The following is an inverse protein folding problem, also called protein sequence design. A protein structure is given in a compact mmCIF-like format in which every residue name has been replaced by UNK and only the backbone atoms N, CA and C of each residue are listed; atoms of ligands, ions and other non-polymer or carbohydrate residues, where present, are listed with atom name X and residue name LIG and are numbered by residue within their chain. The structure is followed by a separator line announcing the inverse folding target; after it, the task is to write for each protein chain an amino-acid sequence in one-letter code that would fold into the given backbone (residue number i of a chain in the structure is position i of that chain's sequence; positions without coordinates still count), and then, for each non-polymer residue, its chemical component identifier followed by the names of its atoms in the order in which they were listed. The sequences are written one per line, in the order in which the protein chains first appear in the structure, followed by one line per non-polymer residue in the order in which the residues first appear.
data_IF_305459942482
#
_entry.id   IF_305459942482
#
_cell.length_a   1.000
_cell.length_b   1.000
_cell.length_c   1.000
_cell.angle_alpha   90.00
_cell.angle_beta   90.00
_cell.angle_gamma   90.00
#
_symmetry.space_group_name_H-M   'P 1'
#
loop_
_entity.id
_entity.type
_entity.pdbx_description
1 polymer ?
#
# COMPACT_ATOMS: atom_id res chain seq x y z
N UNK A 1 -11.04 17.63 -8.63
CA UNK A 1 -11.61 15.93 -7.85
C UNK A 1 -10.47 15.49 -7.62
N UNK A 2 -9.88 14.83 -6.29
CA UNK A 2 -8.76 14.12 -6.01
C UNK A 2 -8.38 12.80 -7.47
N UNK A 3 -7.68 12.42 -7.86
CA UNK A 3 -7.03 11.50 -8.67
C UNK A 3 -6.92 9.99 -8.00
N UNK A 4 -7.69 8.86 -8.04
CA UNK A 4 -7.91 7.79 -7.45
C UNK A 4 -7.04 6.72 -8.38
N UNK A 5 -5.48 6.45 -7.80
CA UNK A 5 -4.70 5.10 -8.63
C UNK A 5 -4.76 4.02 -7.68
N UNK A 6 -5.54 3.10 -8.61
CA UNK A 6 -5.59 1.82 -8.26
C UNK A 6 -4.77 0.76 -8.48
N UNK A 7 -3.84 0.53 -7.63
CA UNK A 7 -2.54 -0.78 -8.34
C UNK A 7 -3.01 -2.11 -8.04
N UNK A 8 -3.49 -2.53 -9.43
CA UNK A 8 -3.36 -4.38 -9.58
C UNK A 8 -2.46 -5.08 -10.55
N UNK A 9 -2.17 -6.17 -9.84
CA UNK A 9 -1.27 -7.03 -10.81
C UNK A 9 -1.23 -8.70 -9.74
N UNK A 10 -0.52 -9.59 -10.83
CA UNK A 10 0.10 -10.70 -9.59
C UNK A 10 1.02 -10.55 -8.91
N UNK A 11 1.21 -11.37 -7.67
CA UNK A 11 2.00 -11.48 -6.41
C UNK A 11 3.69 -12.05 -7.56
N UNK A 12 3.97 -10.95 -6.35
CA UNK A 12 5.43 -11.01 -6.92
C UNK A 12 5.83 -10.04 -8.57
N UNK A 13 4.49 -9.31 -8.62
CA UNK A 13 4.52 -8.29 -9.92
C UNK A 13 5.01 -7.14 -9.45
N UNK A 14 5.65 -6.60 -8.78
CA UNK A 14 6.06 -5.48 -8.07
C UNK A 14 5.94 -4.44 -7.64
N UNK A 15 4.01 -4.16 -7.37
CA UNK A 15 2.73 -3.59 -6.99
C UNK A 15 3.62 -2.68 -5.75
N UNK A 16 4.16 -3.43 -4.28
CA UNK A 16 4.23 -2.40 -4.12
C UNK A 16 5.72 -1.89 -3.82
N UNK A 17 6.52 -1.90 -4.69
CA UNK A 17 7.88 -1.34 -4.83
C UNK A 17 7.20 -0.19 -5.83
N UNK A 18 6.64 -0.36 -6.86
CA UNK A 18 5.89 0.72 -7.72
C UNK A 18 5.36 1.82 -6.75
N UNK A 19 4.24 1.43 -5.78
CA UNK A 19 3.66 2.15 -4.66
C UNK A 19 4.75 3.31 -4.19
N UNK A 20 5.80 2.30 -3.09
CA UNK A 20 6.98 3.45 -2.77
C UNK A 20 7.78 4.69 -3.82
N UNK A 21 7.61 3.84 -4.89
CA UNK A 21 8.47 4.71 -6.05
C UNK A 21 7.67 6.14 -5.99
N UNK A 22 6.61 6.01 -6.78
CA UNK A 22 5.43 6.69 -6.91
C UNK A 22 5.51 7.76 -6.04
N UNK A 23 4.98 7.22 -4.64
CA UNK A 23 4.52 8.10 -3.50
C UNK A 23 6.13 8.81 -3.35
N UNK A 24 7.55 8.29 -3.22
CA UNK A 24 8.91 9.00 -2.76
C UNK A 24 8.44 10.10 -4.47
N UNK A 25 8.20 10.36 -5.44
CA UNK A 25 8.28 10.88 -6.50
C UNK A 25 7.56 12.34 -6.03
N UNK A 26 6.02 11.85 -5.98
CA UNK A 26 4.90 12.97 -6.02
C UNK A 26 5.53 13.79 -4.29
N UNK A 27 6.57 12.83 -3.41
CA UNK A 27 6.53 13.75 -1.98
C UNK A 27 8.06 14.90 -2.54
N UNK A 28 8.49 14.25 -3.26
CA UNK A 28 9.74 15.48 -3.62
C UNK A 28 9.00 16.79 -4.43
N UNK A 29 7.80 15.92 -5.23
CA UNK A 29 7.10 17.37 -6.08
C UNK A 29 6.07 18.21 -5.34
N UNK A 30 6.24 17.95 -3.86
CA UNK A 30 5.81 18.68 -2.82
C UNK A 30 3.78 18.41 -3.01
N UNK A 31 3.70 17.30 -3.45
CA UNK A 31 2.19 16.58 -3.54
C UNK A 31 2.31 15.40 -3.15
N UNK A 32 2.35 15.48 -1.63
CA UNK A 32 2.20 13.59 -1.24
C UNK A 32 1.27 13.43 -1.24
N UNK A 33 0.69 11.88 -1.52
CA UNK A 33 0.03 11.42 -1.92
C UNK A 33 -1.02 10.52 -0.68
N UNK A 34 -1.96 10.62 -0.65
CA UNK A 34 -2.90 10.03 0.05
C UNK A 34 -2.96 8.25 -0.08
N UNK A 35 -2.07 7.34 0.83
CA UNK A 35 -1.67 6.24 0.19
C UNK A 35 -2.48 5.03 1.76
N UNK A 36 -2.92 4.14 1.14
CA UNK A 36 -3.76 2.76 1.23
C UNK A 36 -3.61 1.76 1.23
N UNK A 37 -2.97 0.71 2.08
CA UNK A 37 -2.36 -0.71 2.14
C UNK A 37 -3.64 -1.35 1.87
N UNK A 38 -3.75 -2.05 1.21
CA UNK A 38 -5.29 -3.19 1.06
C UNK A 38 -5.03 -4.34 1.40
N UNK A 39 -3.23 -4.78 1.20
CA UNK A 39 -2.71 -6.43 1.22
C UNK A 39 -2.50 -6.29 2.65
N UNK A 40 -2.99 -7.47 3.55
CA UNK A 40 -2.99 -7.83 4.38
C UNK A 40 -1.96 -8.83 4.59
N UNK A 41 -1.28 -9.37 3.62
CA UNK A 41 -0.12 -10.82 3.30
C UNK A 41 0.98 -9.76 3.58
N UNK A 42 1.31 -8.31 3.40
CA UNK A 42 2.41 -7.66 3.27
C UNK A 42 3.07 -7.39 4.75
N UNK A 43 4.54 -8.45 4.93
CA UNK A 43 5.24 -8.13 6.39
C UNK A 43 5.29 -6.76 6.40
N UNK A 44 6.08 -6.22 5.26
CA UNK A 44 7.30 -4.76 5.78
C UNK A 44 6.76 -4.05 5.05
N UNK A 45 5.28 -2.78 5.16
CA UNK A 45 5.64 -1.71 4.09
C UNK A 45 6.49 -0.85 4.30
N UNK A 46 7.30 -0.73 2.78
CA UNK A 46 7.96 0.33 2.98
C UNK A 46 7.89 1.60 2.84
N UNK A 47 6.93 2.26 3.02
CA UNK A 47 6.03 3.25 2.76
C UNK A 47 5.40 3.98 3.74
N UNK A 48 5.06 4.95 4.13
CA UNK A 48 4.41 5.69 5.02
C UNK A 48 2.92 4.96 4.41
N UNK A 49 1.95 4.80 5.16
CA UNK A 49 0.47 4.65 4.72
C UNK A 49 -0.46 4.87 5.83
N UNK A 50 -1.48 5.65 4.88
CA UNK A 50 -2.57 6.97 6.02
C UNK A 50 -3.38 5.91 6.33
N UNK A 51 -3.97 4.76 5.75
CA UNK A 51 -4.69 3.63 5.76
C UNK A 51 -3.74 2.61 5.96
N UNK A 52 -3.86 1.22 6.93
CA UNK A 52 -3.54 -0.18 6.55
C UNK A 52 -4.36 -0.77 7.23
N UNK A 53 -4.90 -1.97 6.38
CA UNK A 53 -5.77 -2.87 6.92
C UNK A 53 -5.25 -3.85 7.96
N UNK A 54 -3.86 -3.98 7.74
CA UNK A 54 -3.40 -4.94 8.84
C UNK A 54 -3.81 -4.11 10.64
N UNK A 55 -4.07 -2.96 10.68
CA UNK A 55 -4.05 -2.59 11.88
C UNK A 55 -5.98 -2.92 12.01
N UNK A 56 -6.75 -2.98 11.24
CA UNK A 56 -7.81 -3.90 11.65
C UNK A 56 -8.46 -5.34 11.75
N UNK A 57 -7.59 -5.85 10.65
CA UNK A 57 -7.29 -7.18 10.39
C UNK A 57 -6.11 -8.09 10.63
N UNK A 58 -6.17 -9.28 12.02
CA UNK A 58 -4.88 -9.90 11.87
C UNK A 58 -4.88 -10.82 10.48
N UNK A 59 -4.11 -10.62 9.92
CA UNK A 59 -4.25 -11.87 9.02
C UNK A 59 -4.31 -13.23 9.38
N UNK A 60 -2.73 -13.65 10.33
CA UNK A 60 -2.79 -14.54 10.89
C UNK A 60 -4.22 -15.39 11.47
N UNK A 61 -5.07 -14.99 12.09
CA UNK A 61 -6.31 -15.36 12.83
C UNK A 61 -7.33 -15.12 11.61
N UNK A 62 -7.70 -14.86 10.20
CA UNK A 62 -8.37 -14.75 9.71
C UNK A 62 -8.13 -15.80 8.69
N UNK A 63 -6.68 -16.52 8.80
CA UNK A 63 -5.98 -17.49 7.56
C UNK A 63 -5.95 -18.79 8.73
N UNK A 64 -6.97 -18.96 9.67
CA UNK A 64 -6.97 -20.39 10.05
C UNK A 64 -8.10 -20.51 9.73
N UNK A 65 -8.11 -22.10 8.70
CA UNK A 65 -9.00 -22.85 8.48
C UNK A 65 -8.94 -23.89 9.21
#
# INVERSE_FOLDING_TARGET
MPVCVLVLGMAGSGKTTFVQRLAAHLHEQSCPPYVINLDPAVHDLPFPANIDIRDTVKYKEVMKL
#
